data_IF_988760964759
#
_entry.id   IF_988760964759
#
_cell.length_a   1.000
_cell.length_b   1.000
_cell.length_c   1.000
_cell.angle_alpha   90.00
_cell.angle_beta   90.00
_cell.angle_gamma   90.00
#
_symmetry.space_group_name_H-M   'P 1'
#
loop_
_entity.id
_entity.type
_entity.pdbx_description
1 polymer ?
#
# COMPACT_ATOMS: atom_id res chain seq x y z
N UNK A 1 3.10 6.30 8.87
CA UNK A 1 2.39 5.38 8.12
C UNK A 1 1.44 4.96 8.50
N UNK A 2 0.72 4.55 7.40
CA UNK A 2 -0.57 3.95 7.10
C UNK A 2 -1.03 2.03 7.95
N UNK A 3 -0.10 1.89 7.91
CA UNK A 3 -0.11 0.38 8.70
C UNK A 3 1.31 -0.14 8.87
N UNK A 4 1.56 -0.42 10.46
CA UNK A 4 2.33 -0.71 11.24
C UNK A 4 3.55 -2.20 10.76
N UNK A 5 4.42 -2.06 10.84
CA UNK A 5 5.40 -3.08 10.30
C UNK A 5 4.80 -4.76 11.19
N UNK A 6 4.57 -4.43 12.34
CA UNK A 6 3.99 -5.98 12.87
C UNK A 6 2.20 -5.92 12.42
N UNK A 7 1.33 -5.03 12.01
CA UNK A 7 0.80 -5.45 11.02
C UNK A 7 0.75 -6.22 10.19
N UNK A 8 1.93 -5.89 9.17
CA UNK A 8 2.48 -5.97 7.96
C UNK A 8 3.11 -7.66 8.37
N UNK A 9 4.22 -8.04 9.38
CA UNK A 9 4.30 -8.97 9.62
C UNK A 9 3.20 -9.80 9.64
N UNK A 10 2.16 -9.80 10.87
CA UNK A 10 0.96 -10.60 10.71
C UNK A 10 0.64 -11.57 9.84
N UNK A 11 0.28 -9.90 8.40
CA UNK A 11 -0.21 -10.51 7.45
C UNK A 11 0.24 -11.54 6.76
N UNK A 12 1.68 -11.09 6.51
CA UNK A 12 2.61 -12.00 5.84
C UNK A 12 2.63 -13.22 6.32
N UNK A 13 2.55 -13.30 7.84
CA UNK A 13 3.27 -14.88 8.75
C UNK A 13 4.08 -14.79 8.87
N UNK A 14 5.05 -13.28 8.72
CA UNK A 14 6.77 -13.72 9.11
C UNK A 14 7.19 -13.27 10.83
N UNK A 15 7.79 -14.38 10.73
CA UNK A 15 7.93 -14.31 12.66
C UNK A 15 8.95 -14.11 12.91
N UNK A 16 9.92 -13.54 12.05
CA UNK A 16 11.39 -13.35 12.51
C UNK A 16 11.71 -11.99 12.17
N UNK A 17 13.06 -10.94 12.58
CA UNK A 17 13.17 -9.96 11.87
C UNK A 17 14.03 -9.73 11.19
N UNK A 18 14.61 -10.81 10.60
CA UNK A 18 16.07 -10.62 9.41
C UNK A 18 15.33 -9.62 8.26
N UNK A 19 13.91 -9.66 7.65
CA UNK A 19 13.82 -9.06 6.75
C UNK A 19 12.90 -7.47 7.13
N UNK A 20 12.69 -7.18 8.51
CA UNK A 20 12.36 -5.77 8.86
C UNK A 20 12.58 -4.74 8.07
N UNK A 21 13.99 -4.02 7.85
CA UNK A 21 14.52 -3.50 7.40
C UNK A 21 13.80 -3.58 5.11
N UNK A 22 13.81 -4.89 4.89
CA UNK A 22 12.99 -4.68 3.31
C UNK A 22 11.90 -4.58 3.74
N UNK A 23 10.79 -5.27 4.26
CA UNK A 23 9.17 -4.74 4.75
C UNK A 23 8.90 -3.54 4.76
N UNK A 24 9.61 -2.81 6.07
CA UNK A 24 9.37 -1.52 5.87
C UNK A 24 9.86 -0.48 4.70
N UNK A 25 10.66 -1.18 4.09
CA UNK A 25 10.72 -0.59 2.75
C UNK A 25 9.63 -0.47 1.63
N UNK A 26 9.20 -1.88 1.62
CA UNK A 26 8.16 -1.95 0.40
C UNK A 26 6.81 -1.42 1.45
N UNK A 27 6.34 -0.97 2.62
CA UNK A 27 5.80 -0.54 3.05
C UNK A 27 5.72 0.97 2.43
N UNK A 28 6.69 2.12 3.13
CA UNK A 28 6.99 3.21 2.43
C UNK A 28 6.52 3.46 0.81
N UNK A 29 7.10 2.44 0.20
CA UNK A 29 6.86 2.33 -1.37
C UNK A 29 5.55 2.26 -1.70
N UNK A 30 4.83 1.56 -1.09
CA UNK A 30 2.78 1.26 -1.24
C UNK A 30 2.74 2.40 -0.70
N UNK A 31 2.97 2.57 0.58
CA UNK A 31 2.56 4.28 0.48
C UNK A 31 2.55 5.31 -0.08
N UNK A 32 3.65 5.35 -1.12
CA UNK A 32 3.82 6.85 -1.95
C UNK A 32 2.76 6.47 -3.11
N UNK A 33 2.91 4.88 -3.72
CA UNK A 33 1.71 4.68 -4.32
C UNK A 33 0.14 4.78 -4.15
N UNK A 34 0.04 4.43 -2.85
CA UNK A 34 -1.54 4.69 -3.04
C UNK A 34 -1.59 6.69 -2.59
N UNK A 35 -0.34 7.57 -2.21
CA UNK A 35 -0.47 8.72 -2.20
C UNK A 35 -0.56 9.01 -4.09
N UNK A 36 0.38 8.25 -4.45
CA UNK A 36 0.27 8.82 -5.79
C UNK A 36 -1.48 8.79 -7.07
N UNK A 37 -2.25 7.30 -6.33
CA UNK A 37 -3.06 7.57 -7.09
C UNK A 37 -4.36 7.88 -6.46
N UNK A 38 -4.33 8.66 -5.28
CA UNK A 38 -5.40 9.12 -4.39
C UNK A 38 -5.03 10.99 -4.91
N UNK A 39 -3.90 11.26 -5.31
CA UNK A 39 -3.90 12.34 -5.47
C UNK A 39 -3.63 13.56 -4.18
N UNK A 40 -3.92 13.04 -2.97
CA UNK A 40 -3.42 13.85 -1.93
C UNK A 40 -3.02 13.01 -0.85
N UNK A 41 -1.96 13.27 -0.07
CA UNK A 41 -1.63 12.67 1.01
C UNK A 41 -2.50 11.96 1.91
N UNK A 42 -2.30 10.53 2.23
CA UNK A 42 -3.03 10.10 3.63
C UNK A 42 -3.23 10.51 4.77
N UNK A 43 -2.24 12.06 5.07
CA UNK A 43 -2.67 12.47 6.23
C UNK A 43 -3.66 13.16 6.53
N UNK A 44 -4.33 13.57 5.21
CA UNK A 44 -5.70 14.69 4.82
C UNK A 44 -6.64 13.62 6.28
N UNK A 45 -6.39 12.29 5.74
CA UNK A 45 -7.70 11.40 6.57
C UNK A 45 -7.37 11.56 7.97
N UNK A 46 -9.04 12.45 8.76
CA UNK A 46 -8.79 12.00 10.13
C UNK A 46 -8.34 10.92 11.11
N UNK A 47 -9.26 9.81 10.19
CA UNK A 47 -9.14 7.98 10.72
C UNK A 47 -9.17 7.23 8.90
N UNK A 48 -7.74 6.56 8.82
CA UNK A 48 -7.53 5.87 7.44
C UNK A 48 -8.81 5.29 7.32
N UNK A 49 -9.65 4.98 5.95
CA UNK A 49 -10.12 3.83 6.06
C UNK A 49 -9.21 2.54 5.30
N UNK A 50 -10.22 1.60 6.06
CA UNK A 50 -9.18 0.14 5.97
C UNK A 50 -9.40 -0.36 4.66
N UNK A 51 -9.82 0.32 3.90
CA UNK A 51 -9.90 -0.13 2.28
C UNK A 51 -8.49 0.39 2.00
N UNK A 52 -8.08 1.48 2.55
CA UNK A 52 -6.67 2.01 2.19
C UNK A 52 -5.73 1.69 2.54
N UNK A 53 -5.92 0.43 3.84
CA UNK A 53 -5.09 -0.07 4.32
C UNK A 53 -4.62 -1.28 3.64
N UNK A 54 -5.93 -1.81 3.30
CA UNK A 54 -6.16 -3.02 2.35
C UNK A 54 -5.05 -2.69 0.88
N UNK A 55 -5.33 -1.72 0.40
CA UNK A 55 -4.65 -1.38 -0.68
C UNK A 55 -3.13 -1.13 -0.36
N UNK A 56 -2.81 -0.94 0.72
CA UNK A 56 -1.10 -0.96 0.97
C UNK A 56 -0.46 -2.33 1.45
N UNK A 57 -1.21 -3.26 1.91
CA UNK A 57 -1.27 -4.36 2.39
C UNK A 57 -0.99 -5.95 1.04
N UNK A 58 -2.07 -4.96 0.58
CA UNK A 58 -2.29 -6.03 -1.03
C UNK A 58 -0.32 -5.70 -1.82
N UNK A 59 -0.36 -4.24 -1.97
CA UNK A 59 1.16 -3.82 -2.44
C UNK A 59 2.15 -4.53 -1.71
N UNK A 60 2.31 -4.73 -0.67
CA UNK A 60 3.56 -4.82 0.13
C UNK A 60 3.38 -6.80 0.01
N UNK A 61 2.47 -6.88 0.03
CA UNK A 61 2.47 -8.90 -0.06
C UNK A 61 2.73 -9.37 -1.45
N UNK A 62 2.38 -8.11 -2.64
CA UNK A 62 2.91 -8.49 -3.99
C UNK A 62 4.59 -8.22 -3.90
N UNK A 63 5.02 -7.67 -3.43
CA UNK A 63 6.54 -7.07 -3.61
C UNK A 63 7.53 -8.28 -2.79
N UNK A 64 6.57 -8.51 -1.53
CA UNK A 64 7.34 -9.45 -0.64
C UNK A 64 7.04 -11.14 -1.08
N UNK A 65 6.09 -11.08 -1.89
CA UNK A 65 6.15 -12.75 -2.46
C UNK A 65 6.51 -12.92 -3.91
N UNK A 66 6.63 -11.71 -4.76
CA UNK A 66 7.03 -11.88 -6.34
C UNK A 66 8.02 -10.37 -6.43
N UNK A 67 9.47 -10.56 -5.63
CA UNK A 67 10.31 -9.78 -5.33
C UNK A 67 11.15 -9.92 -6.75
N UNK A 68 11.16 -10.99 -7.91
CA UNK A 68 12.03 -11.10 -9.00
C UNK A 68 10.73 -10.84 -10.09
N UNK A 69 9.63 -11.21 -9.80
CA UNK A 69 8.61 -10.56 -11.06
C UNK A 69 7.24 -9.78 -10.70
N UNK A 70 7.66 -8.80 -10.01
CA UNK A 70 6.84 -7.88 -9.79
C UNK A 70 6.47 -6.76 -10.32
N UNK A 71 5.36 -6.77 -10.56
CA UNK A 71 4.42 -6.40 -11.83
C UNK A 71 3.74 -4.92 -11.32
N UNK A 72 4.57 -3.96 -11.47
CA UNK A 72 4.35 -2.96 -10.89
C UNK A 72 2.72 -2.26 -11.30
N UNK A 73 2.64 -2.74 -12.84
CA UNK A 73 1.16 -1.71 -13.88
C UNK A 73 0.14 -2.51 -13.51
N UNK A 74 0.47 -4.29 -12.77
CA UNK A 74 -0.19 -4.95 -11.87
C UNK A 74 -1.17 -4.48 -10.82
N UNK A 75 -0.18 -3.98 -9.98
CA UNK A 75 -0.58 -3.65 -8.71
C UNK A 75 -1.15 -2.49 -9.06
N UNK A 76 -0.56 -1.80 -9.23
CA UNK A 76 -1.50 -0.35 -9.84
C UNK A 76 -2.77 -0.24 -9.78
N UNK A 77 -2.90 -0.77 -11.40
CA UNK A 77 -4.12 -1.56 -11.33
C UNK A 77 -5.32 -1.99 -10.85
N UNK A 78 -4.86 -2.99 -9.86
CA UNK A 78 -5.67 -3.11 -9.00
C UNK A 78 -5.54 -2.50 -7.71
N UNK A 79 -4.79 -1.41 -7.48
CA UNK A 79 -4.87 -0.51 -6.28
C UNK A 79 -5.92 0.34 -6.40
N UNK A 80 -5.71 0.97 -8.00
CA UNK A 80 -6.44 2.28 -8.53
C UNK A 80 -8.13 1.32 -8.08
N UNK A 81 -8.32 0.46 -8.66
CA UNK A 81 -10.16 -0.16 -8.65
C UNK A 81 -10.10 -0.12 -7.05
N UNK A 82 -9.45 -0.40 -5.73
CA UNK A 82 -9.37 -0.56 -4.34
C UNK A 82 -10.23 0.57 -3.95
N UNK A 83 -9.02 1.99 -4.79
CA UNK A 83 -9.24 3.46 -3.74
C UNK A 83 -10.15 4.20 -4.67
N UNK A 84 -10.82 3.60 -5.81
CA UNK A 84 -11.67 4.62 -6.80
C UNK A 84 -12.70 5.31 -5.80
N UNK A 85 -13.04 5.31 -4.59
CA UNK A 85 -14.05 6.15 -4.14
C UNK A 85 -13.61 7.31 -3.57
N UNK A 86 -12.09 6.83 -3.34
CA UNK A 86 -11.53 7.82 -2.21
C UNK A 86 -10.37 9.11 -3.16
N UNK A 87 -10.27 8.93 -4.38
CA UNK A 87 -9.29 9.74 -5.65
C UNK A 87 -9.71 10.52 -5.74
N UNK A 88 -9.10 11.71 -5.66
CA UNK A 88 -9.31 12.71 -6.07
C UNK A 88 -9.36 12.70 -7.62
N UNK A 89 -10.29 13.30 -8.28
CA UNK A 89 -10.29 13.02 -9.86
C UNK A 89 -10.62 14.65 -10.31
N UNK A 90 -9.86 15.28 -11.16
CA UNK A 90 -9.75 16.61 -11.59
C UNK A 90 -10.95 16.88 -12.98
N UNK A 91 -10.98 15.78 -12.73
CA UNK A 91 -12.04 15.97 -14.27
C UNK A 91 -13.35 16.83 -13.94
N UNK A 92 -13.37 16.09 -12.45
CA UNK A 92 -15.23 16.65 -12.41
C UNK A 92 -15.75 18.00 -12.18
N UNK A 93 -14.41 19.19 -12.01
CA UNK A 93 -14.99 20.72 -12.24
C UNK A 93 -14.43 20.92 -13.63
#
# INVERSE_FOLDING_TARGET
MVVSLEEVKLYLRVDCDDEDTLISTFINVSEDLVEGILRYPVSEFEIVPEIIKQAVMYSVANMYEKREDYDVKEVIDIMTKLLFSYRKDEWWW
#
